data_IF_762545447873
#
_entry.id   IF_762545447873
#
_cell.length_a   1.000
_cell.length_b   1.000
_cell.length_c   1.000
_cell.angle_alpha   90.00
_cell.angle_beta   90.00
_cell.angle_gamma   90.00
#
_symmetry.space_group_name_H-M   'P 1'
#
loop_
_entity.id
_entity.type
_entity.pdbx_description
1 polymer ?
#
# COMPACT_ATOMS: atom_id res chain seq x y z
N UNK A 1 -7.98 -8.55 -4.48
CA UNK A 1 -6.92 -8.20 -3.07
C UNK A 1 -5.63 -7.98 -3.09
N UNK A 2 -5.22 -9.26 -4.08
CA UNK A 2 -3.87 -9.65 -3.84
C UNK A 2 -2.56 -8.60 -4.05
N UNK A 3 -3.54 -7.59 -5.37
CA UNK A 3 -2.42 -6.17 -5.99
C UNK A 3 -2.59 -5.17 -4.64
N UNK A 4 -3.95 -5.58 -3.15
CA UNK A 4 -3.37 -4.43 -2.83
C UNK A 4 -4.44 -3.56 -2.36
N UNK A 5 -5.06 -3.48 -3.94
CA UNK A 5 -6.12 -1.79 -3.54
C UNK A 5 -7.14 -1.46 -2.87
N UNK A 6 -7.72 -2.65 -1.83
CA UNK A 6 -8.46 -2.24 -0.84
C UNK A 6 -8.05 -1.76 0.69
N UNK A 7 -6.38 -2.00 0.64
CA UNK A 7 -5.67 -1.46 1.43
C UNK A 7 -5.23 0.00 1.23
N UNK A 8 -5.62 0.47 -0.13
CA UNK A 8 -5.10 1.86 -0.40
C UNK A 8 -6.53 2.35 -0.42
N UNK A 9 -7.36 1.88 -0.75
CA UNK A 9 -8.28 2.48 -0.51
C UNK A 9 -9.35 2.62 0.53
N UNK A 10 -8.78 1.83 1.47
CA UNK A 10 -8.61 1.78 3.27
C UNK A 10 -8.01 2.52 3.75
N UNK A 11 -6.83 2.95 3.50
CA UNK A 11 -6.08 3.78 4.05
C UNK A 11 -6.06 5.53 3.43
N UNK A 12 -6.70 5.19 2.10
CA UNK A 12 -7.27 6.80 1.71
C UNK A 12 -8.39 6.74 2.67
N UNK A 13 -9.42 6.30 2.92
CA UNK A 13 -10.84 6.73 3.16
C UNK A 13 -10.37 7.07 4.93
N UNK A 14 -9.91 5.91 5.20
CA UNK A 14 -9.25 6.58 6.87
C UNK A 14 -8.50 7.52 6.99
N UNK A 15 -7.52 7.92 5.72
CA UNK A 15 -6.77 9.34 5.93
C UNK A 15 -8.09 10.81 5.75
N UNK A 16 -8.91 10.56 5.31
CA UNK A 16 -9.81 11.55 4.88
C UNK A 16 -11.04 11.53 6.57
N UNK A 17 -11.60 10.41 6.34
CA UNK A 17 -12.70 10.57 7.59
C UNK A 17 -12.01 10.60 9.05
N UNK A 18 -10.36 9.83 9.19
CA UNK A 18 -10.08 9.27 10.76
C UNK A 18 -8.82 8.67 10.79
N UNK A 19 -8.35 10.11 10.92
CA UNK A 19 -6.49 10.20 11.01
C UNK A 19 -5.79 9.79 12.25
N UNK A 20 -6.10 9.44 12.80
CA UNK A 20 -5.73 8.94 14.55
C UNK A 20 -5.87 7.54 14.39
N UNK A 21 -7.53 7.03 13.56
CA UNK A 21 -6.97 5.59 12.80
C UNK A 21 -6.32 4.76 11.85
N UNK A 22 -5.95 5.88 10.89
CA UNK A 22 -4.89 5.88 10.31
C UNK A 22 -3.55 5.56 10.60
N UNK A 23 -3.06 6.65 11.36
CA UNK A 23 -1.75 6.42 12.11
C UNK A 23 -1.83 5.27 12.68
N UNK A 24 -2.84 5.00 13.78
CA UNK A 24 -2.56 3.75 14.53
C UNK A 24 -2.25 2.45 13.48
N UNK A 25 -3.69 2.10 12.66
CA UNK A 25 -3.51 1.17 11.91
C UNK A 25 -2.28 0.57 11.11
N UNK A 26 -2.09 1.98 10.54
CA UNK A 26 -0.67 1.71 9.18
C UNK A 26 0.89 2.34 10.15
N UNK A 27 0.61 2.18 11.51
CA UNK A 27 1.49 3.08 12.14
C UNK A 27 2.83 2.60 11.60
N UNK A 28 3.38 1.07 11.61
CA UNK A 28 4.35 0.09 11.07
C UNK A 28 4.87 0.54 9.32
N UNK A 29 4.09 0.81 8.92
CA UNK A 29 4.16 1.22 7.48
C UNK A 29 4.82 3.01 7.37
N UNK A 30 3.97 3.78 8.02
CA UNK A 30 4.67 5.12 8.33
C UNK A 30 6.02 5.25 8.70
N UNK A 31 6.28 3.90 10.18
CA UNK A 31 7.56 4.34 10.61
C UNK A 31 8.70 3.68 9.85
N UNK A 32 8.24 3.09 8.16
CA UNK A 32 9.09 2.28 7.29
C UNK A 32 9.03 3.58 6.19
N UNK A 33 8.60 4.73 6.76
CA UNK A 33 8.73 5.79 5.95
C UNK A 33 7.51 5.46 4.23
N UNK A 34 6.84 4.12 4.42
CA UNK A 34 6.36 3.75 3.40
C UNK A 34 4.26 4.08 3.32
N UNK A 35 4.31 4.48 2.38
CA UNK A 35 2.82 4.74 2.16
C UNK A 35 1.27 3.96 1.56
N UNK A 36 0.76 3.21 2.19
CA UNK A 36 -0.50 2.05 2.20
C UNK A 36 -0.84 2.01 0.62
N UNK A 37 -1.14 3.67 0.34
CA UNK A 37 -1.59 3.72 -1.02
C UNK A 37 -0.86 3.27 -2.13
N UNK A 38 0.68 3.25 -2.17
CA UNK A 38 0.95 2.85 -2.99
C UNK A 38 1.29 1.48 -3.21
N UNK A 39 1.29 0.67 -2.46
CA UNK A 39 1.37 -0.59 -2.02
C UNK A 39 0.55 -1.18 -3.64
N UNK A 40 -0.63 -0.81 -4.14
CA UNK A 40 -0.70 -1.60 -5.60
C UNK A 40 -0.11 -1.56 -6.69
N UNK A 41 0.68 -0.38 -6.84
CA UNK A 41 1.75 0.17 -7.63
C UNK A 41 3.03 -0.43 -7.70
N UNK A 42 3.59 -0.71 -6.37
CA UNK A 42 4.47 -1.41 -6.19
C UNK A 42 4.61 -2.89 -6.00
N UNK A 43 3.30 -3.76 -6.10
CA UNK A 43 3.45 -5.16 -6.70
C UNK A 43 3.21 -5.08 -8.10
N UNK A 44 2.76 -4.21 -8.71
CA UNK A 44 2.56 -4.06 -10.53
C UNK A 44 4.18 -4.21 -10.91
N UNK A 45 5.07 -3.20 -10.23
CA UNK A 45 6.21 -2.69 -10.24
C UNK A 45 7.23 -4.26 -10.11
N UNK A 46 6.98 -4.91 -8.83
CA UNK A 46 7.92 -6.31 -8.48
C UNK A 46 7.61 -7.43 -9.48
N UNK A 47 6.13 -7.32 -10.11
CA UNK A 47 5.72 -8.43 -11.04
C UNK A 47 5.99 -8.18 -12.15
N UNK A 48 6.49 -6.84 -12.86
CA UNK A 48 7.19 -6.42 -14.33
C UNK A 48 8.97 -6.80 -14.01
N UNK A 49 9.14 -6.62 -12.79
CA UNK A 49 10.57 -7.17 -12.80
C UNK A 49 11.04 -8.57 -12.65
N UNK A 50 10.14 -9.19 -11.98
CA UNK A 50 10.30 -10.81 -11.80
C UNK A 50 9.90 -11.51 -13.37
N UNK A 51 8.63 -10.78 -13.86
CA UNK A 51 8.84 -11.52 -15.49
C UNK A 51 9.89 -11.16 -16.16
N UNK A 52 10.59 -9.86 -15.95
CA UNK A 52 11.54 -9.33 -17.11
C UNK A 52 12.97 -10.44 -16.75
N UNK A 53 12.96 -10.77 -15.72
CA UNK A 53 14.27 -11.77 -15.52
C UNK A 53 13.54 -13.14 -15.38
N UNK A 54 12.99 -13.77 -15.72
CA UNK A 54 12.37 -15.08 -16.31
C UNK A 54 12.36 -15.31 -17.72
N UNK A 55 12.41 -14.28 -18.37
CA UNK A 55 12.93 -14.47 -19.63
C UNK A 55 14.02 -14.56 -20.12
#
# INVERSE_FOLDING_TARGET
RIRGEHIASYADMLEESQLDTYRRRFSRYLEAGFDPKVLPMRVDEIKKKLLKEVE
#
